data_IF_535531439172
#
_entry.id   IF_535531439172
#
_cell.length_a   1.000
_cell.length_b   1.000
_cell.length_c   1.000
_cell.angle_alpha   90.00
_cell.angle_beta   90.00
_cell.angle_gamma   90.00
#
_symmetry.space_group_name_H-M   'P 1'
#
loop_
_entity.id
_entity.type
_entity.pdbx_description
1 polymer ?
#
# COMPACT_ATOMS: atom_id res chain seq x y z
N UNK A 1 -0.07 21.03 28.81
CA UNK A 1 -1.05 21.02 29.94
C UNK A 1 -2.44 20.16 28.95
N UNK A 2 -2.43 18.85 28.96
CA UNK A 2 -3.76 18.35 28.87
C UNK A 2 -5.22 18.54 29.03
N UNK A 3 -5.63 18.70 28.22
CA UNK A 3 -7.41 19.66 28.86
C UNK A 3 -7.92 18.45 29.97
N UNK A 4 -8.12 18.96 30.93
CA UNK A 4 -8.42 18.24 32.19
C UNK A 4 -9.71 16.93 32.11
N UNK A 5 -10.64 17.18 31.21
CA UNK A 5 -11.14 16.30 30.60
C UNK A 5 -10.98 14.72 30.07
N UNK A 6 -9.80 14.86 29.74
CA UNK A 6 -9.22 13.34 28.90
C UNK A 6 -8.66 12.39 30.27
N UNK A 7 -8.81 13.13 31.28
CA UNK A 7 -8.00 12.63 32.82
C UNK A 7 -9.14 12.10 33.35
N UNK A 8 -10.54 12.42 33.44
CA UNK A 8 -11.87 12.23 34.30
C UNK A 8 -12.23 10.37 33.59
N UNK A 9 -11.91 10.36 32.33
CA UNK A 9 -12.60 9.54 31.65
C UNK A 9 -11.73 7.94 32.35
N UNK A 10 -10.44 7.87 32.02
CA UNK A 10 -9.68 6.87 32.73
C UNK A 10 -9.93 6.47 34.25
N UNK A 11 -10.67 7.15 35.29
CA UNK A 11 -10.92 7.21 36.39
C UNK A 11 -12.13 6.01 37.00
N UNK A 12 -12.85 5.97 35.93
CA UNK A 12 -14.47 6.02 35.75
C UNK A 12 -14.37 4.21 35.23
N UNK A 13 -13.63 3.37 34.71
CA UNK A 13 -13.18 2.07 34.45
C UNK A 13 -12.98 1.38 35.92
N UNK A 14 -13.63 0.01 36.17
CA UNK A 14 -13.88 -0.89 37.30
C UNK A 14 -12.72 -1.44 36.91
N UNK A 15 -12.12 -1.81 37.82
CA UNK A 15 -10.51 -2.16 37.81
C UNK A 15 -10.82 -4.06 36.91
N UNK A 16 -11.69 -4.40 36.93
CA UNK A 16 -12.09 -5.89 36.50
C UNK A 16 -12.69 -5.35 34.84
N UNK A 17 -12.83 -4.16 34.71
CA UNK A 17 -13.17 -4.40 32.99
C UNK A 17 -12.47 -5.66 32.27
N UNK A 18 -13.42 -6.58 31.17
CA UNK A 18 -12.66 -7.13 30.49
C UNK A 18 -12.25 -6.42 29.67
N UNK A 19 -10.23 -7.07 29.41
CA UNK A 19 -9.40 -6.40 28.42
C UNK A 19 -10.53 -6.62 27.11
N UNK A 20 -10.36 -5.81 26.43
CA UNK A 20 -11.10 -5.00 25.55
C UNK A 20 -10.37 -6.38 24.21
N UNK A 21 -11.31 -6.48 23.54
CA UNK A 21 -10.57 -7.86 22.81
C UNK A 21 -10.24 -7.09 21.64
N UNK A 22 -8.82 -7.68 21.67
CA UNK A 22 -7.94 -7.01 20.30
C UNK A 22 -7.71 -7.50 19.27
N UNK A 23 -8.21 -6.80 18.34
CA UNK A 23 -8.44 -7.10 17.13
C UNK A 23 -6.93 -7.16 16.28
N UNK A 24 -6.42 -8.54 15.58
CA UNK A 24 -5.66 -8.54 14.60
C UNK A 24 -6.13 -8.45 13.44
N UNK A 25 -5.80 -6.58 13.25
CA UNK A 25 -6.02 -5.95 11.68
C UNK A 25 -4.94 -6.90 10.37
N UNK A 26 -3.92 -7.21 11.10
CA UNK A 26 -2.41 -7.08 10.05
C UNK A 26 -2.28 -8.63 9.70
N UNK A 27 -2.28 -8.36 8.41
CA UNK A 27 -2.70 -10.13 8.11
C UNK A 27 -0.99 -10.32 7.66
N UNK A 28 -0.63 -11.32 8.37
CA UNK A 28 1.26 -11.80 7.73
C UNK A 28 1.63 -11.59 6.59
N UNK A 29 0.71 -12.61 5.95
CA UNK A 29 0.75 -12.93 4.14
C UNK A 29 1.05 -11.20 3.79
N UNK A 30 -0.22 -10.29 3.84
CA UNK A 30 0.24 -8.89 3.23
C UNK A 30 1.34 -8.37 3.95
N UNK A 31 2.09 -8.21 4.74
CA UNK A 31 2.88 -7.86 5.31
C UNK A 31 4.64 -8.23 4.74
N UNK A 32 4.80 -9.74 4.55
CA UNK A 32 5.42 -10.80 3.96
C UNK A 32 5.28 -9.92 2.66
N UNK A 33 4.41 -10.10 1.62
CA UNK A 33 3.98 -9.12 0.49
C UNK A 33 4.63 -8.20 0.52
N UNK A 34 4.49 -6.91 0.92
CA UNK A 34 4.88 -5.55 1.12
C UNK A 34 6.16 -5.74 1.29
N UNK A 35 7.24 -6.25 1.92
CA UNK A 35 8.45 -6.04 2.03
C UNK A 35 8.91 -6.79 1.23
N UNK A 36 8.31 -7.52 0.75
CA UNK A 36 9.09 -8.80 -0.49
C UNK A 36 8.84 -7.44 -2.15
N UNK A 37 8.04 -7.29 -1.95
CA UNK A 37 7.85 -6.06 -2.80
C UNK A 37 8.69 -4.97 -3.00
N UNK A 38 9.19 -4.33 -1.51
CA UNK A 38 9.90 -3.46 -1.53
C UNK A 38 11.13 -4.10 -1.67
N UNK A 39 11.74 -4.99 -1.66
CA UNK A 39 12.92 -5.20 -1.86
C UNK A 39 13.30 -5.24 -3.20
N UNK A 40 12.60 -6.62 -3.72
CA UNK A 40 12.45 -6.56 -5.15
C UNK A 40 12.22 -5.35 -6.01
N UNK A 41 11.50 -4.62 -6.10
CA UNK A 41 10.88 -3.37 -6.72
C UNK A 41 12.37 -2.49 -6.40
N UNK A 42 12.98 -2.07 -5.06
CA UNK A 42 14.23 -1.62 -5.13
C UNK A 42 15.16 -2.53 -6.27
N UNK A 43 15.54 -3.72 -6.39
CA UNK A 43 16.63 -4.84 -7.13
C UNK A 43 16.14 -4.24 -8.55
N UNK A 44 14.96 -4.98 -8.74
CA UNK A 44 15.02 -4.62 -10.50
C UNK A 44 14.99 -2.37 -10.65
N UNK A 45 14.30 -1.72 -10.08
CA UNK A 45 15.40 -0.29 -10.51
C UNK A 45 16.36 -0.10 -10.14
N UNK A 46 17.29 -0.24 -9.76
CA UNK A 46 18.70 -0.56 -9.22
C UNK A 46 19.70 -1.25 -10.77
N UNK A 47 18.77 -2.35 -10.72
CA UNK A 47 19.26 -3.13 -12.22
C UNK A 47 19.38 -2.80 -13.64
N UNK A 48 18.05 -2.12 -13.40
CA UNK A 48 17.78 -1.75 -15.20
C UNK A 48 18.73 -1.73 -15.94
N UNK A 49 19.67 -0.56 -15.85
CA UNK A 49 20.48 -0.53 -16.65
C UNK A 49 21.90 -1.39 -16.56
N UNK A 50 21.90 -2.05 -15.29
CA UNK A 50 23.36 -2.48 -14.87
C UNK A 50 23.12 -4.03 -15.24
N UNK A 51 22.20 -4.69 -15.04
CA UNK A 51 21.70 -5.83 -15.33
C UNK A 51 20.66 -6.81 -15.60
N UNK A 52 20.17 -7.08 -16.76
CA UNK A 52 19.42 -7.51 -17.09
C UNK A 52 18.78 -8.53 -16.72
N UNK A 53 19.77 -9.78 -16.00
CA UNK A 53 19.33 -11.28 -15.26
C UNK A 53 18.37 -10.87 -14.12
N UNK A 54 19.28 -9.76 -13.93
CA UNK A 54 18.72 -9.64 -12.35
C UNK A 54 17.40 -8.68 -12.25
N UNK A 55 17.38 -7.92 -13.49
CA UNK A 55 16.06 -6.99 -13.56
C UNK A 55 14.75 -7.84 -14.35
N UNK A 56 15.42 -9.05 -14.91
CA UNK A 56 14.11 -9.83 -15.17
C UNK A 56 13.82 -10.90 -13.71
N UNK A 57 14.93 -11.37 -13.59
CA UNK A 57 14.40 -11.96 -11.86
C UNK A 57 13.03 -11.48 -11.12
N UNK A 58 14.17 -10.44 -10.77
CA UNK A 58 13.14 -9.59 -9.85
C UNK A 58 11.64 -9.12 -10.82
N UNK A 59 11.52 -8.65 -11.67
CA UNK A 59 10.43 -8.13 -12.21
C UNK A 59 9.59 -9.56 -12.44
N UNK A 60 9.70 -10.82 -12.87
CA UNK A 60 9.08 -11.96 -12.37
C UNK A 60 9.00 -12.34 -11.42
N UNK A 61 9.55 -12.26 -10.54
CA UNK A 61 9.34 -12.31 -9.05
C UNK A 61 7.82 -11.22 -8.55
N UNK A 62 7.84 -10.08 -9.18
CA UNK A 62 7.41 -8.95 -8.61
C UNK A 62 5.90 -8.98 -9.50
N UNK A 63 5.91 -10.00 -10.38
CA UNK A 63 4.31 -9.98 -11.45
C UNK A 63 3.61 -10.92 -10.78
N UNK A 64 4.87 -12.27 -10.07
CA UNK A 64 3.94 -13.41 -8.77
C UNK A 64 3.53 -13.35 -7.85
N UNK A 65 4.02 -11.94 -7.00
CA UNK A 65 3.88 -11.68 -6.30
C UNK A 65 2.29 -10.77 -6.53
N UNK A 66 1.98 -10.01 -7.38
CA UNK A 66 0.93 -9.29 -7.81
C UNK A 66 0.08 -10.46 -8.27
N UNK A 67 0.16 -10.87 -8.84
CA UNK A 67 -0.59 -12.05 -8.87
C UNK A 67 -1.07 -12.81 -7.82
N UNK A 68 -0.69 -13.17 -6.99
CA UNK A 68 -1.14 -14.00 -5.71
C UNK A 68 -1.60 -12.77 -4.44
N UNK A 69 -1.24 -11.17 -4.69
CA UNK A 69 -1.85 -10.34 -4.08
C UNK A 69 -3.48 -10.11 -4.43
N UNK A 70 -3.47 -10.29 -5.94
CA UNK A 70 -5.19 -10.36 -6.22
C UNK A 70 -5.77 -11.47 -6.24
N UNK A 71 -5.21 -12.76 -5.99
CA UNK A 71 -6.12 -13.46 -5.43
C UNK A 71 -6.56 -13.33 -4.02
N UNK A 72 -5.28 -13.17 -3.40
CA UNK A 72 -5.74 -13.05 -1.70
C UNK A 72 -6.42 -12.19 -1.99
N UNK A 73 -6.73 -10.87 -2.50
CA UNK A 73 -7.80 -9.59 -2.22
C UNK A 73 -9.07 -10.26 -2.66
N UNK A 74 -9.66 -11.04 -3.17
CA UNK A 74 -10.60 -12.07 -3.09
C UNK A 74 -11.07 -13.09 -1.94
N UNK A 75 -10.16 -14.00 -1.76
CA UNK A 75 -9.76 -15.21 -0.90
C UNK A 75 -9.37 -14.48 0.54
N UNK A 76 -8.43 -14.15 0.57
CA UNK A 76 -7.81 -13.77 2.07
C UNK A 76 -8.39 -13.02 3.06
N UNK A 77 -8.01 -13.05 3.77
CA UNK A 77 -8.74 -12.36 5.55
C UNK A 77 -9.48 -11.41 5.53
N UNK A 78 -9.94 -11.16 5.77
CA UNK A 78 -11.46 -9.94 5.76
C UNK A 78 -10.83 -8.65 5.42
N UNK A 79 -9.67 -8.46 6.35
CA UNK A 79 -8.97 -6.77 6.32
C UNK A 79 -8.08 -6.42 5.30
N UNK A 80 -7.75 -7.96 4.05
CA UNK A 80 -7.23 -7.69 3.00
C UNK A 80 -7.68 -8.06 2.02
N UNK A 81 -9.20 -8.48 1.90
CA UNK A 81 -10.09 -8.07 0.89
C UNK A 81 -10.23 -6.56 0.23
N UNK A 82 -10.41 -6.21 -0.83
CA UNK A 82 -10.68 -5.29 -1.72
C UNK A 82 -11.79 -5.12 -1.58
N UNK A 83 -12.98 -5.47 -0.75
CA UNK A 83 -14.47 -5.09 -0.73
C UNK A 83 -14.39 -4.34 0.86
N UNK A 84 -13.32 -4.63 1.51
CA UNK A 84 -13.23 -4.11 2.84
C UNK A 84 -12.81 -2.78 3.07
N UNK A 85 -12.09 -2.60 1.56
CA UNK A 85 -11.27 -0.93 2.08
C UNK A 85 -11.43 -0.50 0.62
N UNK A 86 -11.93 -0.47 -0.69
CA UNK A 86 -12.19 -0.16 -1.60
C UNK A 86 -13.29 0.71 -1.37
N UNK A 87 -13.23 1.82 -1.51
CA UNK A 87 -14.51 2.78 -1.17
C UNK A 87 -14.87 3.85 -2.69
N UNK A 88 -16.07 4.39 -2.31
CA UNK A 88 -16.26 5.15 -3.60
C UNK A 88 -15.44 6.55 -3.54
N UNK A 89 -15.15 6.93 -5.15
CA UNK A 89 -14.45 8.19 -4.78
C UNK A 89 -14.94 9.52 -4.43
N UNK A 90 -16.00 9.91 -3.60
CA UNK A 90 -16.35 10.52 -3.19
C UNK A 90 -16.33 10.63 -1.74
N UNK A 91 -16.27 9.40 -1.08
CA UNK A 91 -15.98 9.23 0.45
C UNK A 91 -14.13 9.09 0.69
N UNK A 92 -13.46 8.99 -0.68
CA UNK A 92 -11.75 9.01 -0.26
C UNK A 92 -12.22 10.69 -0.34
N UNK A 93 -12.78 11.41 -1.13
CA UNK A 93 -12.27 12.92 -0.76
C UNK A 93 -12.38 13.63 -0.16
N UNK A 94 -14.07 13.30 0.76
CA UNK A 94 -14.32 13.97 2.00
C UNK A 94 -13.34 13.33 2.90
N UNK A 95 -12.86 11.70 2.77
CA UNK A 95 -11.61 11.63 4.05
C UNK A 95 -10.38 12.22 3.77
N UNK A 96 -9.86 12.59 2.27
CA UNK A 96 -9.01 13.69 2.22
C UNK A 96 -9.12 15.33 2.74
N UNK A 97 -10.15 15.99 2.59
CA UNK A 97 -10.61 17.14 3.27
C UNK A 97 -10.77 16.94 4.73
N UNK A 98 -11.04 15.86 5.19
CA UNK A 98 -11.08 15.90 6.73
C UNK A 98 -9.49 15.87 7.25
N UNK A 99 -8.86 14.90 6.65
CA UNK A 99 -7.41 14.81 6.97
C UNK A 99 -6.39 16.14 6.85
N UNK A 100 -6.50 16.29 5.83
CA UNK A 100 -6.05 17.88 5.70
C UNK A 100 -6.30 18.96 6.92
N UNK A 101 -7.19 19.11 7.66
CA UNK A 101 -7.73 19.76 8.83
C UNK A 101 -7.63 18.74 10.08
N UNK A 102 -6.65 17.93 9.80
CA UNK A 102 -6.34 17.07 10.81
C UNK A 102 -7.30 16.24 12.04
N UNK A 103 -8.34 16.25 11.14
CA UNK A 103 -9.66 15.94 11.94
C UNK A 103 -10.85 14.27 11.08
N UNK A 104 -9.34 13.73 10.65
CA UNK A 104 -10.20 12.22 9.85
C UNK A 104 -10.31 11.71 11.31
N UNK A 105 -11.58 11.05 10.73
CA UNK A 105 -12.04 9.88 11.97
C UNK A 105 -11.12 8.69 11.68
N UNK A 106 -11.06 7.97 12.77
CA UNK A 106 -9.76 6.88 13.15
C UNK A 106 -10.87 5.69 12.67
N UNK A 107 -10.13 5.14 11.86
CA UNK A 107 -10.66 3.60 10.93
C UNK A 107 -9.98 2.68 11.48
N UNK A 108 -10.44 1.64 12.10
CA UNK A 108 -9.71 0.25 12.03
C UNK A 108 -9.28 -0.47 10.62
N UNK A 109 -8.21 -0.96 10.09
CA UNK A 109 -7.33 -1.29 8.83
C UNK A 109 -7.43 -0.34 8.00
N UNK A 110 -7.52 -0.02 6.51
CA UNK A 110 -6.93 0.87 5.58
C UNK A 110 -8.25 1.80 5.85
N UNK A 111 -7.76 3.13 5.48
CA UNK A 111 -8.65 4.86 5.58
C UNK A 111 -9.03 4.59 4.08
N UNK A 112 -9.42 5.03 3.93
CA UNK A 112 -10.06 4.95 2.57
C UNK A 112 -9.44 6.06 1.43
N UNK A 113 -8.43 6.79 1.64
CA UNK A 113 -7.18 7.73 1.11
C UNK A 113 -6.05 6.04 0.80
N UNK A 114 -5.67 5.48 1.98
CA UNK A 114 -4.81 4.23 1.56
C UNK A 114 -5.62 3.04 0.70
N UNK A 115 -6.44 2.73 0.79
CA UNK A 115 -7.18 1.81 0.41
C UNK A 115 -7.18 2.28 -1.26
N UNK A 116 -7.23 3.28 -1.80
CA UNK A 116 -7.44 3.86 -3.15
C UNK A 116 -5.95 3.84 -3.17
N UNK A 117 -4.86 4.25 -2.55
CA UNK A 117 -3.24 4.54 -2.75
C UNK A 117 -2.94 2.96 -3.18
N UNK A 118 -3.26 1.85 -2.60
CA UNK A 118 -2.95 0.25 -3.05
C UNK A 118 -3.76 0.32 -4.50
N UNK A 119 -4.42 0.02 -4.53
CA UNK A 119 -5.69 0.36 -5.83
C UNK A 119 -4.22 0.96 -6.54
N UNK A 120 -4.15 2.23 -6.87
CA UNK A 120 -3.24 2.68 -7.50
C UNK A 120 -1.93 2.33 -7.59
N UNK A 121 -1.30 2.09 -6.66
CA UNK A 121 -0.01 1.47 -6.95
C UNK A 121 -0.09 -0.06 -7.75
N UNK A 122 -1.08 -1.22 -7.17
CA UNK A 122 -1.48 -2.20 -7.82
C UNK A 122 -1.51 -2.31 -9.56
N UNK A 123 -1.83 -1.20 -9.92
CA UNK A 123 -2.01 -0.81 -11.31
C UNK A 123 -1.39 -0.42 -11.80
N UNK A 124 -0.35 0.39 -11.25
CA UNK A 124 1.28 0.28 -11.81
C UNK A 124 1.78 -0.46 -12.12
N UNK A 125 1.99 -1.56 -10.83
CA UNK A 125 2.39 -2.81 -10.91
C UNK A 125 2.33 -3.83 -12.33
N UNK A 126 1.01 -3.88 -12.51
CA UNK A 126 0.56 -4.41 -13.02
C UNK A 126 0.85 -3.82 -14.64
N UNK A 127 0.73 -2.63 -14.86
CA UNK A 127 0.85 -1.96 -16.28
C UNK A 127 2.46 -2.68 -15.96
N UNK A 128 3.41 -1.89 -15.60
CA UNK A 128 5.27 -2.37 -15.19
C UNK A 128 5.09 -3.72 -15.46
N UNK A 129 4.62 -4.78 -14.88
CA UNK A 129 4.72 -6.16 -15.54
C UNK A 129 4.37 -6.62 -16.60
N UNK A 130 3.23 -6.02 -17.13
CA UNK A 130 2.78 -6.51 -18.36
C UNK A 130 3.77 -5.42 -19.53
N UNK A 131 4.44 -4.37 -19.19
CA UNK A 131 5.02 -3.68 -20.63
C UNK A 131 6.65 -4.53 -20.56
N UNK A 132 6.57 -4.83 -19.08
CA UNK A 132 7.98 -5.92 -18.59
C UNK A 132 8.27 -7.03 -19.50
N UNK A 133 7.26 -7.59 -19.09
CA UNK A 133 6.74 -8.78 -19.76
C UNK A 133 6.47 -8.68 -21.78
N UNK A 134 6.05 -7.88 -21.99
CA UNK A 134 5.70 -7.36 -23.51
C UNK A 134 7.42 -7.28 -24.22
N UNK A 135 8.11 -6.47 -23.99
CA UNK A 135 9.96 -6.67 -24.07
C UNK A 135 10.06 -7.88 -24.57
N UNK A 136 9.97 -9.01 -23.88
CA UNK A 136 10.66 -10.35 -23.27
C UNK A 136 10.23 -11.17 -24.73
N UNK A 137 9.18 -10.54 -25.44
CA UNK A 137 7.92 -11.20 -26.77
C UNK A 137 8.61 -10.81 -27.83
N UNK A 138 8.75 -11.69 -29.11
CA UNK A 138 9.02 -11.56 -30.34
C UNK A 138 8.08 -10.43 -30.89
N UNK A 139 6.75 -10.44 -30.61
CA UNK A 139 6.21 -9.08 -31.72
C UNK A 139 6.50 -7.76 -30.83
N UNK A 140 7.16 -7.74 -29.70
CA UNK A 140 7.18 -6.39 -29.27
C UNK A 140 9.14 -6.38 -29.00
N UNK A 141 9.45 -7.02 -29.20
CA UNK A 141 10.86 -6.96 -29.41
C UNK A 141 11.35 -5.71 -29.88
N UNK A 142 12.39 -4.53 -28.84
CA UNK A 142 12.65 -3.21 -30.09
C UNK A 142 11.67 -2.47 -30.11
N UNK A 143 10.16 -2.47 -29.28
CA UNK A 143 9.55 -1.27 -29.98
C UNK A 143 9.50 -0.41 -28.79
N UNK A 144 10.26 0.66 -29.02
CA UNK A 144 10.10 1.60 -28.49
C UNK A 144 9.34 2.78 -27.29
N UNK A 145 7.92 2.32 -27.63
CA UNK A 145 7.17 3.01 -27.83
C UNK A 145 6.50 1.75 -25.73
N UNK A 146 6.59 0.58 -26.09
CA UNK A 146 6.58 -0.53 -24.88
C UNK A 146 7.67 -0.03 -24.38
N UNK A 147 8.90 0.29 -24.62
CA UNK A 147 9.85 1.02 -23.18
C UNK A 147 10.07 2.11 -22.38
N UNK A 148 9.31 3.40 -23.56
CA UNK A 148 8.80 4.58 -23.03
C UNK A 148 7.74 4.44 -22.10
N UNK A 149 6.87 3.50 -22.35
CA UNK A 149 5.82 3.13 -21.53
C UNK A 149 6.25 2.91 -20.04
N UNK A 150 6.80 1.70 -20.24
CA UNK A 150 7.34 0.62 -18.78
C UNK A 150 8.21 1.65 -17.89
N UNK A 151 9.11 2.50 -18.81
CA UNK A 151 9.68 3.88 -18.27
C UNK A 151 8.85 4.50 -17.67
N UNK A 152 8.04 5.19 -18.50
CA UNK A 152 7.50 6.10 -17.50
C UNK A 152 6.07 5.34 -16.51
N UNK A 153 5.58 4.45 -16.40
CA UNK A 153 5.25 3.39 -15.29
C UNK A 153 6.15 3.41 -13.94
N UNK A 154 7.08 3.23 -14.37
CA UNK A 154 8.61 3.26 -13.42
C UNK A 154 8.14 4.06 -12.69
N UNK A 155 8.46 5.22 -13.12
CA UNK A 155 8.90 6.84 -12.29
C UNK A 155 7.26 7.58 -12.28
N UNK A 156 6.11 7.37 -12.75
CA UNK A 156 5.16 7.35 -11.87
C UNK A 156 4.79 6.72 -10.60
N UNK A 157 5.26 5.21 -10.74
CA UNK A 157 5.02 4.38 -9.79
C UNK A 157 5.61 4.95 -8.21
N UNK A 158 7.22 5.47 -9.01
CA UNK A 158 8.21 6.15 -7.65
C UNK A 158 7.68 7.67 -6.80
N UNK A 159 6.60 8.39 -7.65
CA UNK A 159 6.41 9.75 -7.16
C UNK A 159 5.09 8.92 -6.60
N UNK A 160 3.98 7.72 -6.70
CA UNK A 160 3.12 7.63 -5.81
C UNK A 160 3.44 6.61 -4.69
N UNK A 161 4.94 6.09 -4.73
CA UNK A 161 5.03 5.80 -3.08
C UNK A 161 6.13 6.71 -2.37
N UNK A 162 6.77 8.01 -2.72
CA UNK A 162 6.65 9.28 -2.27
C UNK A 162 5.49 9.60 -1.81
N UNK A 163 4.53 9.72 -2.34
CA UNK A 163 2.90 10.24 -1.19
C UNK A 163 2.79 9.06 -0.66
N UNK A 164 3.07 7.72 -1.19
CA UNK A 164 2.57 6.64 0.12
C UNK A 164 3.44 7.01 1.18
N UNK A 165 4.30 7.14 1.01
CA UNK A 165 5.31 7.18 2.49
C UNK A 165 4.76 8.60 2.81
N UNK A 166 4.52 9.73 2.60
CA UNK A 166 4.25 11.46 3.12
C UNK A 166 3.01 10.61 4.03
N UNK A 167 2.33 10.05 3.26
CA UNK A 167 0.36 9.50 3.71
C UNK A 167 1.21 8.78 4.89
N UNK A 168 1.82 8.07 4.87
CA UNK A 168 2.19 7.19 6.49
C UNK A 168 2.61 7.84 7.16
N UNK A 169 3.63 8.74 6.95
CA UNK A 169 3.99 9.57 8.22
C UNK A 169 2.93 10.16 8.50
N UNK A 170 1.71 11.40 7.88
CA UNK A 170 1.27 12.10 8.07
C UNK A 170 0.21 11.46 9.01
N UNK A 171 -0.74 10.29 8.24
CA UNK A 171 -1.47 9.56 9.45
C UNK A 171 -0.87 8.81 10.77
N UNK A 172 0.54 8.64 10.51
CA UNK A 172 0.79 8.00 12.57
C UNK A 172 0.94 9.84 13.03
N UNK A 173 1.57 10.84 12.88
CA UNK A 173 1.03 11.70 13.47
C UNK A 173 0.19 12.01 13.75
N UNK A 174 -0.90 12.16 12.87
CA UNK A 174 -2.21 12.40 13.02
C UNK A 174 -2.96 11.87 14.43
N UNK A 175 -2.63 10.29 14.24
CA UNK A 175 -3.16 9.79 15.46
C UNK A 175 -2.15 9.05 16.41
N UNK A 176 -0.86 9.31 16.42
CA UNK A 176 -0.22 9.14 17.50
C UNK A 176 0.23 8.04 17.72
N UNK A 177 0.15 7.00 15.99
CA UNK A 177 0.29 5.67 16.06
C UNK A 177 1.69 5.36 15.65
N UNK A 178 2.50 4.22 15.55
CA UNK A 178 3.54 3.76 14.40
C UNK A 178 3.09 2.88 13.62
N UNK A 179 2.38 3.20 12.15
CA UNK A 179 1.63 2.37 11.06
C UNK A 179 2.91 1.77 10.50
N UNK A 180 4.37 1.78 10.72
CA UNK A 180 4.90 1.08 10.27
C UNK A 180 5.17 -0.44 10.89
N UNK A 181 4.75 -0.50 12.44
CA UNK A 181 5.01 -1.37 13.35
C UNK A 181 3.90 -2.03 13.47
N UNK A 182 2.90 -1.70 13.04
CA UNK A 182 1.44 -1.70 12.83
C UNK A 182 1.08 -3.35 12.10
#
# INVERSE_FOLDING_TARGET
PRPAHVVAWRAVLPADAPAQPTVRVWDPFVRIFHWSLVGLFTVAFATGDESERLHLAAGYAIAGLVLLRLVWGFVGSKHARFNDFVRSPGKVRTFMALAMRFRAPRVLGHNPAGGMMILALLAMLIGISATGFMMTTDPFWGAEWVEELHEALVYASLWLIVVHIAGVVFSSIEHGENLVKA
#
